data_IF_720822108909
#
_entry.id   IF_720822108909
#
_cell.length_a   1.000
_cell.length_b   1.000
_cell.length_c   1.000
_cell.angle_alpha   90.00
_cell.angle_beta   90.00
_cell.angle_gamma   90.00
#
_symmetry.space_group_name_H-M   'P 1'
#
loop_
_entity.id
_entity.type
_entity.pdbx_description
1 polymer ?
#
# COMPACT_ATOMS: atom_id res chain seq x y z
N UNK A 1 10.18 9.24 -42.61
CA UNK A 1 9.78 7.72 -41.95
C UNK A 1 8.56 7.96 -40.58
N UNK A 2 7.72 6.92 -41.11
CA UNK A 2 6.27 7.26 -40.09
C UNK A 2 6.66 6.30 -38.80
N UNK A 3 5.95 6.03 -37.74
CA UNK A 3 4.39 5.69 -37.39
C UNK A 3 5.01 6.00 -36.10
N UNK A 4 3.50 6.47 -35.09
CA UNK A 4 2.16 5.95 -34.48
C UNK A 4 1.99 5.39 -33.28
N UNK A 5 1.43 6.20 -32.17
CA UNK A 5 0.48 6.00 -31.80
C UNK A 5 0.45 5.42 -30.78
N UNK A 6 -0.35 5.42 -29.78
CA UNK A 6 -2.21 5.56 -29.35
C UNK A 6 -2.31 6.08 -28.15
N UNK A 7 -3.07 7.42 -27.56
CA UNK A 7 -4.03 7.97 -26.96
C UNK A 7 -5.31 8.86 -27.39
N UNK A 8 -5.67 7.87 -27.20
CA UNK A 8 -7.92 8.43 -28.20
C UNK A 8 -8.77 7.57 -27.37
N UNK A 9 -9.80 8.81 -27.30
CA UNK A 9 -10.75 9.84 -27.46
C UNK A 9 -11.43 9.95 -26.37
N UNK A 10 -11.68 11.27 -25.74
CA UNK A 10 -12.88 12.48 -26.05
C UNK A 10 -13.81 11.53 -26.17
N UNK A 11 -14.92 11.68 -25.18
CA UNK A 11 -15.80 13.14 -24.44
C UNK A 11 -17.18 13.19 -25.59
N UNK A 12 -18.35 13.13 -24.90
CA UNK A 12 -19.76 13.41 -25.19
C UNK A 12 -20.44 13.94 -24.01
N UNK A 13 -21.17 15.25 -24.09
CA UNK A 13 -21.96 15.72 -23.57
C UNK A 13 -22.16 15.92 -21.62
N UNK A 14 -22.46 17.27 -21.41
CA UNK A 14 -22.97 18.24 -21.54
C UNK A 14 -22.75 19.84 -20.65
N UNK A 15 -22.05 20.52 -21.60
CA UNK A 15 -22.50 22.07 -21.87
C UNK A 15 -24.01 22.07 -20.13
N UNK A 16 -23.31 22.92 -19.43
CA UNK A 16 -23.83 24.03 -18.90
C UNK A 16 -23.02 25.13 -18.31
N UNK A 17 -23.11 26.56 -18.71
CA UNK A 17 -22.44 27.99 -18.36
C UNK A 17 -22.22 28.35 -17.09
N UNK A 18 -21.48 28.32 -16.61
CA UNK A 18 -20.33 29.18 -15.62
C UNK A 18 -19.55 30.27 -15.85
N UNK A 19 -20.03 31.16 -16.74
CA UNK A 19 -19.00 32.17 -17.28
C UNK A 19 -18.85 32.91 -15.67
N UNK A 20 -17.44 32.88 -14.98
CA UNK A 20 -16.55 33.44 -14.05
C UNK A 20 -15.90 34.36 -14.57
N UNK A 21 -15.73 35.02 -14.74
CA UNK A 21 -14.40 36.11 -15.07
C UNK A 21 -14.33 37.08 -13.94
N UNK A 22 -12.24 36.86 -13.95
CA UNK A 22 -11.54 38.11 -13.27
C UNK A 22 -11.18 37.22 -11.97
N UNK A 23 -9.64 37.09 -11.67
CA UNK A 23 -8.91 37.86 -12.11
C UNK A 23 -7.35 37.31 -12.07
N UNK A 24 -6.44 37.66 -13.20
CA UNK A 24 -4.78 37.17 -13.09
C UNK A 24 -4.40 37.78 -11.73
N UNK A 25 -4.19 37.12 -10.72
CA UNK A 25 -2.86 37.75 -9.85
C UNK A 25 -1.87 36.50 -10.23
N UNK A 26 -0.61 37.27 -10.96
CA UNK A 26 0.72 36.21 -11.36
C UNK A 26 1.30 36.81 -10.28
N UNK A 27 1.34 35.89 -9.33
CA UNK A 27 3.21 36.21 -8.49
C UNK A 27 3.71 34.90 -8.77
N UNK A 28 4.65 35.43 -10.22
CA UNK A 28 5.82 34.99 -10.08
C UNK A 28 7.01 34.84 -8.39
N UNK A 29 7.08 33.63 -8.49
CA UNK A 29 8.28 33.45 -7.37
C UNK A 29 9.35 33.51 -8.31
N UNK A 30 9.92 34.13 -8.01
CA UNK A 30 11.23 34.07 -8.11
C UNK A 30 12.07 32.78 -8.34
N UNK A 31 12.51 31.72 -9.49
CA UNK A 31 13.07 30.98 -9.71
C UNK A 31 14.52 31.30 -9.10
N UNK A 32 14.75 30.71 -7.89
CA UNK A 32 15.72 30.23 -6.91
C UNK A 32 15.96 29.01 -7.56
N UNK A 33 16.75 29.06 -8.41
CA UNK A 33 17.93 28.01 -9.25
C UNK A 33 19.12 27.61 -8.50
N UNK A 34 18.70 27.56 -7.03
CA UNK A 34 19.21 26.74 -5.79
C UNK A 34 19.57 25.57 -6.88
N UNK A 35 21.32 25.66 -7.17
CA UNK A 35 21.79 24.25 -7.87
C UNK A 35 22.61 24.42 -6.47
N UNK A 36 22.12 23.89 -5.31
CA UNK A 36 22.57 23.29 -4.42
C UNK A 36 22.81 21.77 -4.54
N UNK A 37 24.00 21.90 -5.19
CA UNK A 37 25.02 20.65 -5.04
C UNK A 37 24.79 20.48 -3.48
N UNK A 38 24.03 19.99 -2.87
CA UNK A 38 23.82 19.29 -1.76
C UNK A 38 23.92 17.66 -2.56
N UNK A 39 25.51 17.10 -1.65
CA UNK A 39 25.45 15.77 -1.42
C UNK A 39 24.01 15.04 -0.22
N UNK A 40 22.84 14.93 -1.00
CA UNK A 40 21.73 13.87 -0.35
C UNK A 40 22.39 13.30 0.34
N UNK A 41 22.92 13.13 2.04
CA UNK A 41 22.75 12.56 2.62
C UNK A 41 22.15 11.43 2.50
N UNK A 42 22.45 10.06 2.06
CA UNK A 42 21.39 8.90 1.28
C UNK A 42 20.56 9.01 2.55
N UNK A 43 18.78 9.24 2.74
CA UNK A 43 17.72 8.91 3.48
C UNK A 43 17.83 7.15 3.94
N UNK A 44 18.53 7.04 4.68
CA UNK A 44 18.30 5.54 5.24
C UNK A 44 17.17 4.85 5.58
N UNK A 45 16.13 4.31 4.74
CA UNK A 45 14.77 4.06 4.63
C UNK A 45 14.95 2.64 5.95
N UNK A 46 14.59 3.28 6.96
CA UNK A 46 14.62 2.02 7.90
C UNK A 46 13.35 1.44 7.80
N UNK A 47 13.85 -0.16 7.99
CA UNK A 47 12.56 -1.08 7.28
C UNK A 47 12.27 -1.59 8.87
N UNK A 48 11.02 -1.43 9.38
CA UNK A 48 10.25 -2.00 10.01
C UNK A 48 10.47 -3.66 10.40
N UNK A 49 10.92 -4.36 10.99
CA UNK A 49 11.21 -5.52 11.26
C UNK A 49 10.80 -6.36 12.84
N UNK A 50 9.64 -6.77 13.20
CA UNK A 50 9.54 -7.35 14.09
C UNK A 50 9.85 -8.88 14.24
N UNK A 51 9.50 -9.27 16.01
CA UNK A 51 10.14 -10.93 15.80
C UNK A 51 9.18 -11.38 17.07
N UNK A 52 8.91 -12.25 16.64
CA UNK A 52 7.64 -13.03 17.52
C UNK A 52 6.60 -12.45 17.64
N UNK A 53 6.14 -12.02 16.68
CA UNK A 53 4.84 -10.89 16.31
C UNK A 53 3.55 -11.70 16.18
N UNK A 54 2.13 -11.32 16.86
CA UNK A 54 1.32 -11.72 16.03
C UNK A 54 0.65 -10.49 15.20
N UNK A 55 0.26 -11.27 14.12
CA UNK A 55 -0.63 -9.81 13.56
C UNK A 55 -1.81 -10.47 13.73
N UNK A 56 -3.20 -9.65 13.64
CA UNK A 56 -4.51 -9.94 13.45
C UNK A 56 -5.32 -8.92 12.44
N UNK A 57 -6.60 -9.63 12.02
CA UNK A 57 -6.91 -8.48 10.90
C UNK A 57 -8.85 -9.12 11.45
N UNK A 58 -9.30 -8.20 11.47
CA UNK A 58 -10.84 -7.91 11.87
C UNK A 58 -11.50 -7.54 10.87
N UNK A 59 -12.75 -7.43 10.44
CA UNK A 59 -13.79 -7.37 9.67
C UNK A 59 -14.32 -6.15 10.25
N UNK A 60 -15.02 -5.06 9.92
CA UNK A 60 -15.82 -3.57 9.95
C UNK A 60 -16.57 -3.57 11.71
N UNK A 61 -16.98 -4.98 11.97
CA UNK A 61 -17.65 -5.05 13.12
C UNK A 61 -17.25 -5.83 14.33
N UNK A 62 -15.68 -5.61 13.90
CA UNK A 62 -14.33 -6.43 15.18
C UNK A 62 -14.49 -7.66 15.13
N UNK A 63 -14.90 -8.68 14.47
CA UNK A 63 -15.16 -10.22 14.53
C UNK A 63 -13.50 -10.48 14.04
N UNK A 64 -12.59 -10.94 14.67
CA UNK A 64 -10.97 -11.60 13.97
C UNK A 64 -11.55 -12.49 12.76
N UNK A 65 -10.28 -12.67 11.58
CA UNK A 65 -10.73 -12.94 10.60
C UNK A 65 -9.39 -13.94 10.50
N UNK A 66 -8.37 -13.52 10.83
CA UNK A 66 -7.54 -14.24 11.22
C UNK A 66 -6.85 -13.72 12.05
N UNK A 67 -5.63 -14.97 13.05
CA UNK A 67 -4.78 -14.66 13.82
C UNK A 67 -3.34 -15.43 13.09
N UNK A 68 -2.40 -14.35 12.95
CA UNK A 68 -0.90 -15.22 12.48
C UNK A 68 -0.33 -14.66 13.78
N UNK A 69 0.86 -16.13 14.24
CA UNK A 69 2.27 -15.64 14.76
C UNK A 69 3.29 -16.14 14.00
N UNK A 70 3.84 -15.24 13.80
CA UNK A 70 5.29 -15.36 12.83
C UNK A 70 6.84 -15.15 13.85
N UNK A 71 7.47 -15.92 13.58
CA UNK A 71 8.97 -15.86 13.87
C UNK A 71 9.91 -14.47 13.83
N UNK A 72 9.57 -13.94 12.48
CA UNK A 72 9.79 -12.59 12.37
C UNK A 72 8.89 -12.02 10.79
N UNK A 73 8.76 -10.73 11.16
CA UNK A 73 7.90 -9.95 9.98
C UNK A 73 8.33 -8.68 9.46
N UNK A 74 8.84 -9.01 8.42
CA UNK A 74 9.62 -7.47 7.51
C UNK A 74 8.52 -6.64 6.83
N UNK A 75 8.14 -5.61 6.98
CA UNK A 75 7.37 -4.50 6.02
C UNK A 75 8.37 -4.08 5.16
N UNK A 76 7.66 -4.02 4.30
CA UNK A 76 8.06 -3.23 2.91
C UNK A 76 8.27 -1.54 3.24
N UNK A 77 9.26 -0.96 2.75
CA UNK A 77 9.54 0.58 2.86
C UNK A 77 8.00 1.26 3.06
N UNK A 78 6.93 1.06 1.73
CA UNK A 78 5.92 1.88 1.58
C UNK A 78 5.03 1.15 2.49
N UNK A 79 5.27 0.23 3.08
CA UNK A 79 4.25 -0.43 4.27
C UNK A 79 3.03 -1.09 3.80
N UNK A 80 3.43 -1.86 1.90
CA UNK A 80 2.19 -2.12 1.75
C UNK A 80 2.37 -3.60 1.82
N UNK A 81 3.17 -4.08 2.10
CA UNK A 81 4.10 -5.70 2.59
C UNK A 81 4.41 -6.32 3.50
N UNK A 82 3.94 -7.01 4.54
CA UNK A 82 4.69 -7.83 5.66
C UNK A 82 5.01 -8.50 5.30
N UNK A 83 6.15 -9.47 5.28
CA UNK A 83 6.46 -10.56 4.68
C UNK A 83 6.93 -11.61 6.15
N UNK A 84 6.72 -12.78 5.96
CA UNK A 84 6.43 -13.42 7.44
C UNK A 84 7.45 -14.92 7.07
N UNK A 85 8.19 -15.35 8.40
CA UNK A 85 9.34 -16.26 8.46
C UNK A 85 8.22 -17.31 9.57
N UNK A 86 8.28 -18.88 9.26
CA UNK A 86 8.17 -19.60 10.50
C UNK A 86 7.11 -18.83 11.05
N UNK A 87 5.89 -19.13 10.38
CA UNK A 87 4.38 -18.90 10.96
C UNK A 87 3.88 -20.34 11.12
N UNK A 88 2.45 -19.62 12.17
CA UNK A 88 0.97 -20.56 12.62
C UNK A 88 0.38 -19.92 12.49
N UNK A 89 -0.66 -19.90 12.18
CA UNK A 89 -1.85 -19.27 12.42
C UNK A 89 -3.21 -20.10 12.45
N UNK A 90 -4.73 -19.02 12.83
CA UNK A 90 -6.00 -19.47 12.53
C UNK A 90 -6.97 -18.55 11.52
N UNK A 91 -7.81 -19.46 10.60
CA UNK A 91 -8.58 -18.22 9.66
C UNK A 91 -10.01 -19.08 10.96
N UNK A 92 -10.59 -17.55 11.17
CA UNK A 92 -11.87 -17.98 11.82
C UNK A 92 -12.91 -17.54 11.39
N UNK A 93 -14.36 -18.39 11.75
CA UNK A 93 -15.35 -17.55 11.30
C UNK A 93 -16.27 -17.78 12.21
N UNK A 94 -17.14 -16.47 12.50
CA UNK A 94 -18.31 -16.46 13.50
C UNK A 94 -17.36 -16.68 14.66
N UNK A 95 -16.20 -16.46 14.79
CA UNK A 95 -15.54 -16.58 15.89
C UNK A 95 -14.90 -17.85 16.25
N UNK A 96 -15.37 -18.94 15.89
CA UNK A 96 -14.40 -20.36 15.59
C UNK A 96 -13.82 -20.27 14.66
N UNK A 97 -12.67 -21.96 14.86
CA UNK A 97 -11.35 -21.35 14.61
C UNK A 97 -11.92 -22.64 13.03
N UNK A 98 -11.50 -22.29 11.56
CA UNK A 98 -12.33 -23.20 10.71
C UNK A 98 -11.22 -24.08 10.03
N UNK A 99 -9.77 -23.24 10.16
CA UNK A 99 -8.88 -23.59 9.52
C UNK A 99 -7.59 -23.05 10.30
N UNK A 100 -6.55 -24.06 10.77
CA UNK A 100 -5.03 -24.16 11.22
C UNK A 100 -4.78 -24.21 9.98
N UNK A 101 -3.29 -23.05 10.09
CA UNK A 101 -2.17 -22.87 9.18
C UNK A 101 -0.85 -23.22 10.25
N UNK A 102 -0.04 -23.53 8.97
CA UNK A 102 1.40 -23.50 9.63
C UNK A 102 2.41 -23.57 8.06
N UNK A 103 2.92 -22.57 8.35
CA UNK A 103 4.42 -22.58 6.64
C UNK A 103 5.52 -22.13 6.99
N UNK A 104 6.28 -22.51 6.06
CA UNK A 104 7.38 -21.55 6.11
C UNK A 104 7.46 -20.38 5.82
N UNK A 105 7.20 -19.85 5.15
CA UNK A 105 6.98 -18.14 4.77
C UNK A 105 4.90 -18.12 4.74
N UNK A 106 4.85 -17.12 4.44
CA UNK A 106 3.63 -16.00 4.12
C UNK A 106 4.08 -14.55 3.99
N UNK A 107 2.86 -13.84 3.44
CA UNK A 107 3.14 -12.25 3.26
C UNK A 107 1.74 -12.25 3.90
N UNK A 108 1.22 -10.34 3.99
CA UNK A 108 0.35 -10.04 4.32
C UNK A 108 0.43 -8.61 3.19
N UNK A 109 -0.71 -8.36 2.40
CA UNK A 109 -0.67 -7.10 1.58
C UNK A 109 -1.91 -6.70 2.05
N UNK A 110 -1.62 -4.73 1.60
CA UNK A 110 -2.76 -4.11 2.11
C UNK A 110 -3.16 -3.59 0.40
N UNK A 111 -4.55 -4.05 0.20
CA UNK A 111 -5.11 -3.82 -0.73
C UNK A 111 -5.97 -2.53 -0.95
N UNK A 112 -6.63 -1.88 -2.05
CA UNK A 112 -6.92 -0.71 -2.03
C UNK A 112 -7.84 -0.70 -1.32
N UNK A 113 -8.97 -1.35 -1.20
CA UNK A 113 -9.95 -0.57 0.04
C UNK A 113 -9.29 -0.50 0.99
N UNK A 114 -8.15 -1.13 1.35
CA UNK A 114 -7.87 -1.02 2.77
C UNK A 114 -7.88 -2.45 3.54
N UNK A 115 -8.54 -3.36 2.75
CA UNK A 115 -8.38 -4.69 3.47
C UNK A 115 -7.23 -5.45 3.07
N UNK A 116 -6.59 -6.32 4.19
CA UNK A 116 -5.80 -6.67 4.44
C UNK A 116 -5.92 -8.60 3.80
N UNK A 117 -4.78 -9.24 2.83
CA UNK A 117 -4.80 -10.89 2.51
C UNK A 117 -3.63 -11.06 2.85
N UNK A 118 -4.06 -12.04 3.10
CA UNK A 118 -3.03 -13.41 4.00
C UNK A 118 -2.83 -14.45 3.20
N UNK A 119 -1.88 -14.60 2.88
CA UNK A 119 -1.26 -15.71 1.88
C UNK A 119 0.47 -15.99 2.46
N UNK A 120 -0.18 -17.71 2.14
CA UNK A 120 1.18 -18.66 3.06
C UNK A 120 1.36 -19.83 2.16
N UNK A 121 3.12 -20.03 2.12
CA UNK A 121 3.17 -21.23 1.31
C UNK A 121 4.16 -22.02 2.03
N UNK A 122 4.84 -23.21 1.93
CA UNK A 122 5.38 -24.25 2.02
C UNK A 122 6.42 -24.77 1.06
N UNK A 123 8.01 -24.48 1.55
CA UNK A 123 8.51 -25.13 -0.11
C UNK A 123 8.72 -26.59 -0.02
#
# INVERSE_FOLDING_TARGET
MTCFNHQRRRSWLSWWLGLGLLSLAACQPATVDDAVNGDREPVVAEQLVLRNATLEQADESGNVLWKINAQRTSYSEDKQTATLEDLTGNLLQDGEIILKVRAAGGEVRLEEDGEKVFSAWSD
#
